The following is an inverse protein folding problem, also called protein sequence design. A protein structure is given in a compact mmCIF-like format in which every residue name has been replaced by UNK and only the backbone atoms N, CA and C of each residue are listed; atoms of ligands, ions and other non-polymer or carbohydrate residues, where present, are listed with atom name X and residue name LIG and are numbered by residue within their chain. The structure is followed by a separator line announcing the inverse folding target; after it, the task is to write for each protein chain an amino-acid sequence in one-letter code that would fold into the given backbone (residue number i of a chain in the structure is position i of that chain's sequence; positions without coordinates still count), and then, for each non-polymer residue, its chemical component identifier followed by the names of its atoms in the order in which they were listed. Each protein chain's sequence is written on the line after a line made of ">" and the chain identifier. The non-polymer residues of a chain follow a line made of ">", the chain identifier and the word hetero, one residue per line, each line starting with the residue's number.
data_IF_659710337854
#
_entry.id   IF_659710337854
#
_cell.length_a   1.000
_cell.length_b   1.000
_cell.length_c   1.000
_cell.angle_alpha   90.00
_cell.angle_beta   90.00
_cell.angle_gamma   90.00
#
_symmetry.space_group_name_H-M   'P 1'
#
loop_
_entity.id
_entity.type
_entity.pdbx_description
1 polymer ?
#
# COMPACT_ATOMS: atom_id res chain seq x y z
N UNK A 1 -9.72 -1.56 -22.29
CA UNK A 1 -9.50 -1.59 -22.02
C UNK A 1 -9.19 -1.77 -21.03
N UNK A 2 -9.07 -2.06 -21.66
CA UNK A 2 -9.00 -2.35 -20.15
C UNK A 2 -9.24 -1.70 -19.16
N UNK A 3 -9.44 -2.53 -18.53
CA UNK A 3 -10.23 -1.96 -16.93
C UNK A 3 -9.17 -0.80 -17.06
N UNK A 4 -9.63 -0.19 -15.82
CA UNK A 4 -8.39 0.72 -15.06
C UNK A 4 -7.26 0.06 -14.73
N UNK A 5 -6.16 0.34 -14.83
CA UNK A 5 -5.20 0.37 -14.07
C UNK A 5 -5.15 -0.39 -12.43
N UNK A 6 -4.62 -1.57 -12.22
CA UNK A 6 -4.83 -2.20 -10.90
C UNK A 6 -3.43 -1.95 -10.59
N UNK A 7 -2.59 -2.41 -9.31
CA UNK A 7 -1.78 -2.37 -8.56
C UNK A 7 -1.55 -3.36 -7.55
N UNK A 8 -0.72 -3.98 -7.54
CA UNK A 8 -0.34 -5.39 -6.36
C UNK A 8 -0.43 -4.66 -5.10
N UNK A 9 -0.66 -4.98 -4.31
CA UNK A 9 -0.16 -4.68 -2.74
C UNK A 9 0.22 -5.91 -2.08
N UNK A 10 1.03 -6.14 -1.30
CA UNK A 10 1.66 -7.18 -0.26
C UNK A 10 1.33 -6.28 0.68
N UNK A 11 0.80 -6.72 1.70
CA UNK A 11 1.28 -6.22 3.40
C UNK A 11 1.67 -7.57 4.35
N UNK A 12 3.19 -7.24 4.80
CA UNK A 12 3.83 -8.65 5.61
C UNK A 12 4.03 -8.23 6.78
N UNK A 13 4.06 -8.54 7.65
CA UNK A 13 4.54 -8.36 9.09
C UNK A 13 5.34 -10.12 9.61
N UNK A 14 6.05 -9.43 10.40
CA UNK A 14 7.26 -10.81 11.28
C UNK A 14 5.69 -12.20 11.85
N UNK A 15 4.65 -11.80 11.82
CA UNK A 15 3.97 -13.16 11.74
C UNK A 15 3.31 -13.59 10.66
N UNK A 16 3.74 -13.27 9.13
CA UNK A 16 3.17 -13.45 8.02
C UNK A 16 2.47 -12.44 7.32
N UNK A 17 1.68 -12.76 6.20
CA UNK A 17 1.49 -12.26 5.24
C UNK A 17 -0.51 -11.43 6.12
N UNK A 18 -0.53 -9.84 6.12
CA UNK A 18 -1.59 -9.39 6.43
C UNK A 18 -2.29 -8.96 4.99
N UNK A 19 -2.00 -8.71 3.79
CA UNK A 19 -2.86 -8.54 2.90
C UNK A 19 -2.37 -8.89 1.44
N UNK A 20 -2.46 -10.04 0.70
CA UNK A 20 -2.29 -9.69 -0.84
C UNK A 20 -3.06 -10.06 -1.70
N UNK A 21 -3.21 -8.58 -2.83
CA UNK A 21 -4.30 -8.62 -3.25
C UNK A 21 -3.86 -7.70 -4.44
N UNK A 22 -5.21 -7.01 -5.18
CA UNK A 22 -5.16 -5.73 -6.15
C UNK A 22 -5.66 -4.53 -5.28
N UNK A 23 -5.37 -3.27 -5.44
CA UNK A 23 -6.25 -2.29 -5.32
C UNK A 23 -5.62 -1.29 -6.28
N UNK A 24 -6.59 -0.10 -6.12
CA UNK A 24 -7.13 0.73 -7.43
C UNK A 24 -5.81 2.08 -6.64
N UNK A 25 -5.91 1.87 -5.48
CA UNK A 25 -5.41 3.71 -4.98
C UNK A 25 -5.19 3.43 -3.43
N UNK A 26 -3.93 3.45 -2.82
CA UNK A 26 -3.59 3.25 -1.53
C UNK A 26 -3.02 4.35 -0.65
N UNK A 27 -3.24 4.64 0.45
CA UNK A 27 -3.15 5.55 1.32
C UNK A 27 -2.23 4.92 2.20
N UNK A 28 -1.12 5.87 2.66
CA UNK A 28 -0.49 5.27 3.44
C UNK A 28 0.37 6.49 4.61
N UNK A 29 0.12 5.59 5.58
CA UNK A 29 0.65 6.77 7.16
C UNK A 29 2.52 6.63 6.68
N UNK A 30 2.45 8.27 6.04
CA UNK A 30 3.95 8.41 5.95
C UNK A 30 4.59 9.01 7.31
N UNK A 31 6.22 8.22 7.80
CA UNK A 31 6.56 9.03 8.66
C UNK A 31 7.01 10.72 8.78
N UNK A 32 6.85 10.99 7.40
CA UNK A 32 6.84 12.47 6.72
C UNK A 32 5.17 12.99 6.31
N UNK A 33 4.61 11.98 6.64
CA UNK A 33 3.19 12.50 6.44
C UNK A 33 2.34 11.51 5.57
N UNK A 34 1.03 11.62 5.38
CA UNK A 34 0.36 10.51 4.88
C UNK A 34 0.72 10.72 3.24
N UNK A 35 0.35 9.90 2.52
CA UNK A 35 0.24 10.18 1.07
C UNK A 35 -0.26 8.96 0.22
N UNK A 36 -0.91 9.39 -0.69
CA UNK A 36 -1.92 8.31 -1.68
C UNK A 36 -0.38 7.84 -2.98
N UNK A 37 -0.89 6.56 -3.24
CA UNK A 37 -0.19 5.84 -4.03
C UNK A 37 -1.41 5.82 -5.53
N UNK A 38 -1.32 6.01 -6.66
CA UNK A 38 -2.52 5.61 -7.56
C UNK A 38 -1.48 4.65 -8.83
N UNK A 39 -2.03 3.77 -9.71
CA UNK A 39 -1.41 3.51 -10.93
C UNK A 39 -0.21 3.90 -11.17
N UNK A 40 0.31 3.44 -11.93
CA UNK A 40 1.11 4.25 -12.69
C UNK A 40 2.34 5.31 -12.08
N UNK A 41 2.79 5.10 -10.69
CA UNK A 41 3.31 5.76 -9.69
C UNK A 41 4.95 5.65 -10.00
N UNK A 42 6.01 6.33 -10.25
CA UNK A 42 7.25 6.33 -10.05
C UNK A 42 7.22 5.52 -9.11
N UNK A 43 8.35 5.00 -9.25
CA UNK A 43 9.33 4.13 -8.25
C UNK A 43 10.21 4.60 -7.13
N UNK A 44 9.62 4.62 -5.74
CA UNK A 44 9.99 5.05 -4.49
C UNK A 44 9.87 4.20 -3.14
N UNK A 45 10.52 4.35 -2.10
CA UNK A 45 11.02 4.11 -1.20
C UNK A 45 10.03 5.14 0.43
N UNK A 46 9.52 5.05 0.85
CA UNK A 46 9.53 5.80 1.82
C UNK A 46 8.68 4.93 3.20
N UNK A 47 9.54 5.28 4.97
CA UNK A 47 9.42 5.03 5.53
C UNK A 47 7.75 5.46 6.13
N UNK A 48 7.20 4.02 6.68
CA UNK A 48 5.31 4.18 7.38
C UNK A 48 6.13 4.69 8.86
N UNK A 49 4.73 5.43 9.81
CA UNK A 49 4.61 5.18 10.97
C UNK A 49 3.45 4.18 11.34
N UNK A 50 3.30 4.45 12.96
CA UNK A 50 1.92 3.84 13.69
C UNK A 50 0.85 4.69 12.38
N UNK A 51 -0.21 3.48 11.75
CA UNK A 51 -1.03 4.10 11.62
C UNK A 51 -2.22 3.18 10.97
N UNK A 52 -3.02 4.07 9.78
CA UNK A 52 -3.48 2.92 8.94
C UNK A 52 -3.37 2.82 7.48
N UNK A 53 -2.86 1.81 7.02
CA UNK A 53 -2.83 1.50 5.31
C UNK A 53 -4.43 2.03 5.13
N UNK A 54 -4.60 2.38 3.89
CA UNK A 54 -6.15 2.25 3.49
C UNK A 54 -6.06 1.92 1.89
N UNK A 55 -6.66 1.26 1.60
CA UNK A 55 -6.89 0.78 0.18
C UNK A 55 -8.18 0.50 -0.70
N UNK A 56 -8.60 1.04 -1.94
CA UNK A 56 -9.81 0.54 -2.52
C UNK A 56 -9.25 -0.36 -3.66
N UNK A 57 -10.45 -1.17 -3.37
CA UNK A 57 -10.56 -2.28 -4.81
C UNK A 57 -12.01 -1.74 -5.42
N UNK A 58 -12.09 -1.29 -6.58
CA UNK A 58 -13.26 -0.95 -6.84
C UNK A 58 -14.40 0.21 -6.45
N UNK A 59 -15.25 -0.06 -5.62
CA UNK A 59 -15.97 1.19 -4.48
C UNK A 59 -15.41 0.34 -3.23
N UNK A 60 -14.88 -0.08 -2.88
CA UNK A 60 -14.82 -0.72 -1.39
C UNK A 60 -13.94 -0.35 -0.69
N UNK A 61 -13.42 0.30 0.14
CA UNK A 61 -11.94 0.52 0.97
C UNK A 61 -12.04 -0.19 2.39
N UNK A 62 -10.93 -0.75 2.34
CA UNK A 62 -10.25 -1.25 3.25
C UNK A 62 -9.29 -0.62 4.26
N UNK A 63 -9.06 -1.17 5.37
CA UNK A 63 -7.96 -0.88 6.32
C UNK A 63 -7.43 -2.09 6.87
N UNK A 64 -6.10 -1.45 7.52
CA UNK A 64 -5.17 -2.61 7.86
C UNK A 64 -4.45 -1.65 8.25
N UNK A 65 -4.39 -2.08 10.04
CA UNK A 65 -3.42 -0.71 10.65
C UNK A 65 -2.57 -1.47 10.84
N UNK A 66 -1.11 -0.82 11.16
CA UNK A 66 0.10 -1.09 11.48
C UNK A 66 0.97 -0.35 12.15
N UNK A 67 2.21 -0.97 12.83
CA UNK A 67 2.71 -0.22 13.78
C UNK A 67 4.20 0.92 13.29
N UNK A 68 4.10 0.63 12.19
CA UNK A 68 5.42 0.96 11.60
C UNK A 68 5.77 0.69 10.29
N UNK A 69 6.99 0.92 9.57
CA UNK A 69 7.21 -0.06 8.33
C UNK A 69 7.98 0.67 7.40
N UNK A 70 7.88 0.08 6.24
CA UNK A 70 8.19 0.61 4.90
C UNK A 70 7.63 -0.12 3.58
N UNK A 71 7.26 0.79 2.54
CA UNK A 71 6.67 0.56 1.68
C UNK A 71 7.92 0.92 0.64
N UNK A 72 7.67 -0.10 -0.66
CA UNK A 72 8.65 -0.19 -1.69
C UNK A 72 7.13 -0.08 -2.79
N UNK A 73 7.59 0.91 -3.72
CA UNK A 73 6.93 0.94 -5.02
C UNK A 73 7.74 1.21 -6.18
N UNK A 74 7.28 -0.07 -6.93
CA UNK A 74 7.93 -0.25 -8.45
C UNK A 74 6.84 -0.79 -9.40
N UNK A 75 6.94 -0.68 -10.24
CA UNK A 75 6.11 -1.59 -11.56
C UNK A 75 4.46 -1.43 -10.98
N UNK A 76 4.00 -0.45 -10.78
CA UNK A 76 2.91 -1.21 -10.00
C UNK A 76 2.67 -2.07 -8.70
N UNK A 77 4.08 -2.55 -8.19
CA UNK A 77 3.72 -3.14 -7.94
C UNK A 77 3.78 -2.95 -6.05
N UNK A 78 3.21 -2.83 -5.24
CA UNK A 78 3.42 -2.19 -3.51
C UNK A 78 3.76 -3.18 -2.55
N UNK A 79 4.99 -3.01 -2.05
CA UNK A 79 5.32 -4.08 -1.25
C UNK A 79 5.65 -3.91 0.07
N UNK A 80 5.12 -3.90 1.05
CA UNK A 80 4.85 -3.16 2.63
C UNK A 80 5.43 -4.16 3.65
N UNK A 81 6.56 -3.85 4.50
CA UNK A 81 6.99 -4.47 5.40
C UNK A 81 6.51 -3.59 6.87
N UNK A 82 5.33 -4.18 7.06
CA UNK A 82 4.75 -3.35 8.12
C UNK A 82 5.87 -3.90 9.50
N UNK A 83 5.95 -3.63 11.03
CA UNK A 83 7.22 -3.72 11.79
C UNK A 83 6.18 -4.25 13.21
#
# INVERSE_FOLDING_TARGET
>A
MKGGNLMKLTIVSPEGTLYEGTADAVSFPGLCGSFDVWPNHAPFNAALTNGTIRFRIGDTWQEQPIKGGFVTVRDDCLQVCAG
#
